data_IF_881363623656
#
_entry.id   IF_881363623656
#
_cell.length_a   1.000
_cell.length_b   1.000
_cell.length_c   1.000
_cell.angle_alpha   90.00
_cell.angle_beta   90.00
_cell.angle_gamma   90.00
#
_symmetry.space_group_name_H-M   'P 1'
#
loop_
_entity.id
_entity.type
_entity.pdbx_description
1 polymer ?
#
# COMPACT_ATOMS: atom_id res chain seq x y z
N UNK A 1 -13.63 2.78 2.52
CA UNK A 1 -11.93 3.57 2.22
C UNK A 1 -11.71 3.21 3.95
N UNK A 2 -12.03 4.03 5.04
CA UNK A 2 -11.17 3.83 6.31
C UNK A 2 -10.42 2.47 6.66
N UNK A 3 -11.25 1.22 6.39
CA UNK A 3 -10.64 -0.10 6.70
C UNK A 3 -8.76 0.23 6.49
N UNK A 4 -8.48 0.28 4.90
CA UNK A 4 -7.45 0.29 4.12
C UNK A 4 -6.31 1.50 5.02
N UNK A 5 -6.95 2.48 5.46
CA UNK A 5 -5.97 3.34 5.48
C UNK A 5 -5.87 3.15 7.19
N UNK A 6 -6.68 2.32 8.02
CA UNK A 6 -6.15 2.15 9.24
C UNK A 6 -5.56 0.59 9.71
N UNK A 7 -5.44 -0.13 8.74
CA UNK A 7 -4.26 -1.35 8.09
C UNK A 7 -3.56 -0.86 8.03
N UNK A 8 -3.47 0.21 7.11
CA UNK A 8 -2.13 1.29 6.66
C UNK A 8 -0.96 1.51 8.07
N UNK A 9 -1.97 1.96 8.86
CA UNK A 9 -1.65 2.52 10.44
C UNK A 9 -0.74 1.81 11.35
N UNK A 10 -2.07 0.39 11.47
CA UNK A 10 -1.79 -0.64 12.45
C UNK A 10 -0.23 -1.76 11.81
N UNK A 11 -0.41 -1.63 10.59
CA UNK A 11 0.69 -2.61 9.74
C UNK A 11 2.38 -2.24 9.66
N UNK A 12 2.79 -3.29 10.06
CA UNK A 12 4.12 -2.94 10.34
C UNK A 12 4.75 -2.87 8.74
N UNK A 13 5.31 -1.74 8.71
CA UNK A 13 5.38 -1.07 7.22
C UNK A 13 7.08 -1.17 6.48
N UNK A 14 7.87 -1.34 7.49
CA UNK A 14 9.42 -1.25 7.89
C UNK A 14 9.87 -2.05 6.22
N UNK A 15 9.23 -3.20 6.16
CA UNK A 15 9.90 -4.20 4.66
C UNK A 15 9.48 -3.29 3.66
N UNK A 16 8.52 -2.33 3.64
CA UNK A 16 8.27 -1.53 2.21
C UNK A 16 8.61 -0.01 2.23
N UNK A 17 9.31 0.15 3.31
CA UNK A 17 10.00 1.74 3.45
C UNK A 17 10.70 2.18 1.55
N UNK A 18 10.24 3.40 1.73
CA UNK A 18 10.57 3.92 0.04
C UNK A 18 10.05 3.00 -0.75
N UNK A 19 8.78 2.32 -0.84
CA UNK A 19 8.27 1.46 -2.05
C UNK A 19 6.86 1.82 -1.87
N UNK A 20 6.67 1.67 -3.00
CA UNK A 20 4.99 1.52 -3.32
C UNK A 20 4.15 0.20 -2.54
N UNK A 21 3.08 0.77 -2.52
CA UNK A 21 1.72 -0.68 -1.88
C UNK A 21 0.99 -0.22 -2.35
N UNK A 22 0.17 -1.77 -2.54
CA UNK A 22 -1.24 -1.46 -2.68
C UNK A 22 -1.97 -2.41 -1.85
N UNK A 23 -2.78 -1.86 -1.26
CA UNK A 23 -3.70 -2.36 -0.18
C UNK A 23 -5.05 -2.56 -1.08
N UNK A 24 -5.77 -3.76 -0.49
CA UNK A 24 -6.91 -4.31 -0.76
C UNK A 24 -7.66 -5.11 -0.03
N UNK A 25 -9.12 -4.80 0.65
CA UNK A 25 -9.81 -5.60 1.63
C UNK A 25 -8.41 -5.86 2.52
N UNK A 26 -7.88 -4.71 3.34
CA UNK A 26 -7.02 -4.61 4.28
C UNK A 26 -6.19 -5.73 4.42
N UNK A 27 -5.83 -5.80 2.89
CA UNK A 27 -4.31 -6.37 2.71
C UNK A 27 -3.61 -5.52 1.63
N UNK A 28 -2.12 -6.24 1.97
CA UNK A 28 -1.07 -5.93 0.85
C UNK A 28 -1.31 -6.54 -0.55
N UNK A 29 -1.77 -6.32 -1.22
CA UNK A 29 -1.94 -7.53 -2.53
C UNK A 29 -0.32 -7.33 -3.22
N UNK A 30 -0.04 -6.12 -3.46
CA UNK A 30 1.18 -5.29 -4.10
C UNK A 30 2.08 -4.45 -3.34
N UNK A 31 3.77 -4.51 -4.11
CA UNK A 31 4.38 -3.81 -3.14
C UNK A 31 5.79 -3.60 -3.94
N UNK A 32 6.03 -2.66 -4.58
CA UNK A 32 7.52 -2.36 -5.07
C UNK A 32 7.81 -0.83 -5.71
N UNK A 33 8.79 -0.33 -6.25
CA UNK A 33 9.59 0.49 -6.78
C UNK A 33 8.41 1.99 -7.55
N UNK A 34 8.00 0.83 -8.63
CA UNK A 34 7.05 1.61 -9.62
C UNK A 34 5.74 1.36 -9.13
N UNK A 35 4.74 2.73 -9.24
CA UNK A 35 3.38 2.61 -9.17
C UNK A 35 2.76 2.18 -10.43
N UNK A 36 2.81 2.42 -10.72
CA UNK A 36 2.21 1.92 -12.21
C UNK A 36 2.08 0.23 -11.92
N UNK A 37 3.55 -0.89 -12.14
CA UNK A 37 3.53 -1.87 -12.03
C UNK A 37 2.62 -2.39 -10.63
N UNK A 38 2.49 -2.22 -9.75
CA UNK A 38 2.42 -2.29 -8.30
C UNK A 38 0.37 -2.10 -8.41
N UNK A 39 0.10 -0.62 -8.98
CA UNK A 39 -1.26 -0.68 -9.33
C UNK A 39 -1.84 -1.82 -9.98
N UNK A 40 -0.95 -2.02 -11.34
CA UNK A 40 -1.45 -3.24 -12.36
C UNK A 40 -1.55 -4.62 -11.64
N UNK A 41 -0.52 -4.89 -11.10
CA UNK A 41 -0.84 -6.11 -10.17
C UNK A 41 -1.80 -5.86 -9.55
N UNK A 42 -2.13 -5.43 -7.87
CA UNK A 42 -3.28 -4.91 -7.62
C UNK A 42 -4.41 -5.23 -8.36
N UNK A 43 -4.46 -4.22 -9.21
CA UNK A 43 -5.82 -4.15 -9.94
C UNK A 43 -6.45 -6.32 -10.60
N UNK A 44 -4.99 -7.09 -11.10
CA UNK A 44 -5.52 -8.47 -11.18
C UNK A 44 -5.86 -9.12 -10.11
N UNK A 45 -5.28 -9.06 -8.84
CA UNK A 45 -5.51 -9.81 -7.88
C UNK A 45 -6.67 -9.40 -6.86
N UNK A 46 -6.97 -8.12 -7.35
CA UNK A 46 -8.30 -7.45 -6.57
C UNK A 46 -9.25 -6.90 -8.09
N UNK A 47 -10.15 -7.68 -8.50
CA UNK A 47 -11.06 -7.37 -9.64
C UNK A 47 -12.36 -6.87 -9.21
N UNK A 48 -12.49 -6.65 -8.02
CA UNK A 48 -14.08 -6.57 -7.15
C UNK A 48 -13.95 -5.31 -6.89
N UNK A 49 -12.72 -4.85 -6.51
CA UNK A 49 -12.73 -3.57 -5.63
C UNK A 49 -11.35 -2.43 -6.06
N UNK A 50 -11.47 -1.24 -6.11
CA UNK A 50 -10.36 -0.79 -6.21
C UNK A 50 -9.44 -0.59 -5.01
N UNK A 51 -8.07 -1.36 -5.17
CA UNK A 51 -7.34 -0.96 -4.56
C UNK A 51 -6.56 0.50 -4.27
N UNK A 52 -6.03 0.81 -2.83
CA UNK A 52 -5.65 1.61 -2.07
C UNK A 52 -4.27 1.63 -2.66
N UNK A 53 -3.75 2.84 -3.54
CA UNK A 53 -1.87 3.06 -3.79
C UNK A 53 -1.45 3.91 -2.26
N UNK A 54 -0.66 3.27 -2.00
CA UNK A 54 -0.09 4.36 -1.03
C UNK A 54 1.77 4.05 -0.85
N UNK A 55 2.48 5.48 -1.02
CA UNK A 55 3.81 4.80 -0.76
C UNK A 55 3.98 5.46 0.85
N UNK A 56 4.88 4.13 1.10
CA UNK A 56 4.88 3.94 2.30
C UNK A 56 6.59 5.13 2.57
N UNK A 57 6.14 6.48 3.29
CA UNK A 57 7.14 7.61 3.87
C UNK A 57 8.84 6.35 4.34
N UNK A 58 9.77 7.08 3.94
CA UNK A 58 11.05 6.86 4.39
C UNK A 58 10.39 7.36 6.26
N UNK A 59 11.61 6.68 6.24
CA UNK A 59 11.13 7.15 8.10
C UNK A 59 11.68 8.09 8.89
N UNK A 60 12.32 8.90 7.91
CA UNK A 60 12.18 10.63 7.99
C UNK A 60 11.25 11.64 7.93
N UNK A 61 9.61 10.92 7.30
CA UNK A 61 8.83 11.77 6.91
C UNK A 61 7.58 11.81 8.68
N UNK A 62 8.12 11.06 9.37
CA UNK A 62 6.86 11.42 10.53
C UNK A 62 7.26 12.37 11.27
N UNK A 63 6.17 14.06 10.95
CA UNK A 63 6.28 15.09 11.65
C UNK A 63 5.21 14.75 12.40
N UNK A 64 6.54 14.98 14.19
CA UNK A 64 5.62 14.28 14.75
C UNK A 64 4.80 16.05 15.27
#
# INVERSE_FOLDING_TARGET
MEKNYEFFMKTDLSHFIGKWIAICNEKIVSSGNNPKQVFQEARRKCPSERPLLAKVPEKETMIF
#
